data_IF_726980645624
#
_entry.id   IF_726980645624
#
_cell.length_a   1.000
_cell.length_b   1.000
_cell.length_c   1.000
_cell.angle_alpha   90.00
_cell.angle_beta   90.00
_cell.angle_gamma   90.00
#
_symmetry.space_group_name_H-M   'P 1'
#
loop_
_entity.id
_entity.type
_entity.pdbx_description
1 polymer ?
#
# COMPACT_ATOMS: atom_id res chain seq x y z
N UNK A 1 -22.95 -19.46 10.00
CA UNK A 1 -23.81 -18.56 9.59
C UNK A 1 -23.69 -19.17 7.79
N UNK A 2 -24.96 -19.09 7.55
CA UNK A 2 -24.37 -19.65 6.01
C UNK A 2 -25.04 -18.59 5.47
N UNK A 3 -24.21 -18.75 4.04
CA UNK A 3 -24.59 -17.84 2.33
C UNK A 3 -25.71 -16.92 2.59
N UNK A 4 -27.08 -17.63 2.78
CA UNK A 4 -28.77 -17.17 2.96
C UNK A 4 -28.74 -16.07 3.96
N UNK A 5 -28.19 -16.94 5.19
CA UNK A 5 -28.28 -16.24 6.68
C UNK A 5 -27.43 -14.70 6.54
N UNK A 6 -26.52 -14.40 6.25
CA UNK A 6 -25.62 -13.25 5.71
C UNK A 6 -26.41 -11.83 4.66
N UNK A 7 -26.75 -12.77 3.83
CA UNK A 7 -27.75 -11.99 2.75
C UNK A 7 -28.86 -11.51 3.24
N UNK A 8 -29.70 -12.22 4.25
CA UNK A 8 -30.95 -11.50 4.72
C UNK A 8 -30.23 -10.46 6.12
N UNK A 9 -29.29 -10.69 6.48
CA UNK A 9 -28.91 -9.73 7.76
C UNK A 9 -28.37 -8.38 7.09
N UNK A 10 -27.95 -8.25 5.84
CA UNK A 10 -27.25 -7.22 5.13
C UNK A 10 -28.12 -6.71 4.50
N UNK A 11 -29.29 -7.47 3.98
CA UNK A 11 -30.53 -6.23 3.23
C UNK A 11 -31.31 -5.75 4.56
N UNK A 12 -31.42 -6.79 5.77
CA UNK A 12 -32.20 -6.15 6.87
C UNK A 12 -32.02 -4.93 7.44
N UNK A 13 -30.31 -4.92 7.50
CA UNK A 13 -29.49 -3.78 8.20
C UNK A 13 -29.76 -2.42 7.21
N UNK A 14 -29.50 -2.85 5.55
CA UNK A 14 -29.65 -1.65 4.78
C UNK A 14 -30.90 -1.41 4.43
N UNK A 15 -32.24 -1.71 4.93
CA UNK A 15 -33.60 -1.49 4.79
C UNK A 15 -33.39 -0.37 6.33
N UNK A 16 -33.40 -0.95 7.25
CA UNK A 16 -33.13 -0.39 8.53
C UNK A 16 -32.47 0.96 8.40
N UNK A 17 -31.03 0.97 8.15
CA UNK A 17 -30.08 1.92 7.65
C UNK A 17 -31.28 3.42 7.06
N UNK A 18 -32.00 2.85 5.67
CA UNK A 18 -32.73 3.52 4.51
C UNK A 18 -33.94 4.31 5.50
N UNK A 19 -34.61 3.69 6.19
CA UNK A 19 -35.67 3.78 7.23
C UNK A 19 -35.67 4.64 8.19
N UNK A 20 -34.46 4.62 9.20
CA UNK A 20 -33.89 5.70 9.91
C UNK A 20 -33.27 6.84 9.34
N UNK A 21 -32.58 6.98 7.87
CA UNK A 21 -31.79 8.04 7.44
C UNK A 21 -33.02 9.15 6.45
N UNK A 22 -33.85 8.58 6.31
CA UNK A 22 -34.90 9.06 5.28
C UNK A 22 -36.32 8.98 6.08
N UNK A 23 -36.53 9.72 7.26
CA UNK A 23 -37.79 9.59 7.44
C UNK A 23 -39.03 10.24 6.78
N UNK A 24 -40.31 9.19 6.64
CA UNK A 24 -41.33 9.57 5.83
C UNK A 24 -42.50 9.90 7.30
N UNK A 25 -43.18 11.16 7.41
CA UNK A 25 -44.28 10.76 8.17
C UNK A 25 -45.74 10.56 7.64
N UNK A 26 -45.69 9.75 6.68
CA UNK A 26 -47.32 9.49 5.72
C UNK A 26 -46.95 7.81 5.71
N UNK A 27 -47.95 7.49 6.49
CA UNK A 27 -48.08 5.97 6.86
C UNK A 27 -48.01 5.28 5.17
N UNK A 28 -48.80 5.73 4.91
CA UNK A 28 -48.87 5.15 3.29
C UNK A 28 -47.97 4.78 2.53
N UNK A 29 -46.97 5.74 2.30
CA UNK A 29 -45.56 5.99 1.79
C UNK A 29 -44.58 5.53 2.54
N UNK A 30 -44.35 5.21 3.64
CA UNK A 30 -44.18 4.33 4.61
C UNK A 30 -44.07 2.44 4.27
N UNK A 31 -45.57 2.17 3.90
CA UNK A 31 -45.38 0.83 3.36
C UNK A 31 -45.42 0.54 2.19
N UNK A 32 -45.66 1.48 1.14
CA UNK A 32 -45.18 1.21 -0.22
C UNK A 32 -43.34 1.54 -0.17
N UNK A 33 -42.86 1.74 0.41
CA UNK A 33 -41.31 2.12 0.91
C UNK A 33 -41.03 0.96 1.24
N UNK A 34 -41.21 0.19 2.26
CA UNK A 34 -41.08 -1.00 2.88
C UNK A 34 -40.98 -2.49 1.58
N UNK A 35 -42.58 -2.40 1.25
CA UNK A 35 -42.63 -3.00 -0.16
C UNK A 35 -41.82 -3.05 -1.42
N UNK A 36 -41.11 -1.98 -1.86
CA UNK A 36 -40.10 -1.87 -2.23
C UNK A 36 -38.72 -2.18 -2.36
N UNK A 37 -38.55 -1.90 -0.84
CA UNK A 37 -36.99 -2.30 -0.75
C UNK A 37 -36.68 -3.86 -0.59
N UNK A 38 -38.31 -4.43 -0.22
CA UNK A 38 -38.42 -6.11 -0.11
C UNK A 38 -37.78 -6.64 -1.92
N UNK A 39 -38.29 -5.71 -2.81
CA UNK A 39 -38.16 -6.41 -3.84
C UNK A 39 -36.92 -6.29 -4.82
N UNK A 40 -36.31 -7.68 -5.28
CA UNK A 40 -35.18 -7.81 -5.72
C UNK A 40 -35.22 -6.91 -7.25
N UNK A 41 -33.66 -6.56 -6.60
CA UNK A 41 -33.43 -4.88 -8.09
C UNK A 41 -33.39 -3.84 -7.55
N UNK A 42 -34.30 -3.33 -6.53
CA UNK A 42 -34.37 -2.31 -5.71
C UNK A 42 -32.68 -1.71 -4.86
N UNK A 43 -32.73 -2.46 -3.56
CA UNK A 43 -31.58 -2.68 -3.20
C UNK A 43 -30.66 -3.71 -2.64
N UNK A 44 -31.10 -5.05 -3.09
CA UNK A 44 -30.27 -6.32 -3.38
C UNK A 44 -30.82 -6.73 -4.26
N UNK A 45 -30.12 -7.75 -4.78
CA UNK A 45 -30.39 -9.37 -5.42
C UNK A 45 -30.29 -10.56 -4.75
N UNK A 46 -31.11 -11.57 -5.69
CA UNK A 46 -30.56 -12.89 -5.11
C UNK A 46 -28.93 -13.16 -5.10
N UNK A 47 -28.54 -14.03 -4.22
CA UNK A 47 -27.09 -14.14 -4.16
C UNK A 47 -26.40 -15.02 -5.10
N UNK A 48 -25.52 -14.36 -6.18
CA UNK A 48 -25.11 -15.27 -7.57
C UNK A 48 -23.92 -15.98 -6.60
N UNK A 49 -23.75 -17.47 -7.09
CA UNK A 49 -22.67 -18.28 -6.35
C UNK A 49 -22.01 -18.54 -7.66
N UNK A 50 -20.85 -17.90 -7.84
CA UNK A 50 -19.68 -18.25 -8.98
C UNK A 50 -18.68 -18.50 -8.32
N UNK A 51 -18.62 -19.91 -8.99
CA UNK A 51 -17.19 -20.17 -8.61
C UNK A 51 -16.04 -19.57 -9.56
N UNK A 52 -15.06 -19.10 -9.18
CA UNK A 52 -13.71 -17.99 -9.65
C UNK A 52 -12.77 -19.84 -10.39
N UNK A 53 -12.71 -19.26 -11.41
CA UNK A 53 -11.77 -20.15 -12.13
C UNK A 53 -10.67 -20.24 -11.61
N UNK A 54 -10.06 -21.00 -11.84
CA UNK A 54 -8.55 -21.22 -10.81
C UNK A 54 -8.00 -20.64 -12.14
N UNK A 55 -6.84 -19.40 -11.94
CA UNK A 55 -6.19 -19.40 -13.19
C UNK A 55 -5.12 -20.14 -13.65
N UNK A 56 -4.64 -20.44 -14.37
CA UNK A 56 -3.27 -21.63 -15.04
C UNK A 56 -2.28 -20.58 -14.46
N UNK A 57 -1.65 -21.72 -13.94
CA UNK A 57 0.00 -21.19 -13.48
C UNK A 57 1.27 -20.99 -14.14
N UNK A 58 1.72 -20.67 -14.44
CA UNK A 58 2.89 -20.49 -15.10
C UNK A 58 4.39 -21.05 -15.32
N UNK A 59 5.23 -20.68 -15.61
CA UNK A 59 6.41 -21.19 -15.63
C UNK A 59 6.98 -20.26 -14.02
N UNK A 60 8.22 -21.33 -13.38
CA UNK A 60 8.76 -20.30 -12.39
C UNK A 60 9.66 -18.94 -12.33
N UNK A 61 10.04 -18.37 -11.78
CA UNK A 61 10.68 -17.69 -12.11
C UNK A 61 12.22 -17.39 -12.69
N UNK A 62 13.17 -18.99 -12.20
CA UNK A 62 14.01 -19.67 -12.46
C UNK A 62 13.76 -19.64 -14.22
N UNK A 63 12.65 -20.12 -14.57
CA UNK A 63 12.66 -20.87 -16.13
C UNK A 63 12.34 -19.58 -16.67
N UNK A 64 11.75 -18.60 -16.62
CA UNK A 64 11.60 -17.34 -17.05
C UNK A 64 12.97 -17.06 -18.10
N UNK A 65 14.48 -16.81 -17.41
CA UNK A 65 15.79 -16.53 -17.86
C UNK A 65 15.50 -14.88 -17.83
N UNK A 66 15.00 -14.65 -16.18
CA UNK A 66 15.39 -13.18 -16.10
C UNK A 66 16.90 -12.89 -15.73
N UNK A 67 16.99 -11.53 -15.73
CA UNK A 67 17.90 -11.01 -15.34
C UNK A 67 18.41 -11.05 -13.78
N UNK A 68 19.62 -11.67 -13.40
CA UNK A 68 20.16 -12.31 -11.88
C UNK A 68 19.38 -11.08 -11.00
N UNK A 69 19.85 -9.58 -11.08
CA UNK A 69 19.09 -8.92 -10.19
C UNK A 69 17.53 -8.85 -9.78
N UNK A 70 16.78 -9.33 -10.86
CA UNK A 70 15.71 -9.49 -10.61
C UNK A 70 14.87 -10.68 -10.52
N UNK A 71 15.48 -11.60 -10.73
CA UNK A 71 15.68 -13.24 -9.92
C UNK A 71 15.69 -13.18 -8.37
N UNK A 72 16.94 -12.65 -8.68
CA UNK A 72 17.41 -12.52 -6.31
C UNK A 72 16.07 -11.48 -5.81
N UNK A 73 15.72 -10.91 -6.05
CA UNK A 73 14.66 -10.01 -5.29
C UNK A 73 13.05 -10.71 -5.44
N UNK A 74 12.96 -11.29 -6.69
CA UNK A 74 11.90 -12.18 -6.48
C UNK A 74 12.18 -13.20 -5.71
N UNK A 75 13.14 -14.29 -5.53
CA UNK A 75 13.42 -15.39 -5.02
C UNK A 75 13.40 -14.92 -3.60
N UNK A 76 14.18 -13.82 -2.69
CA UNK A 76 13.99 -13.20 -1.33
C UNK A 76 12.67 -13.06 -0.88
N UNK A 77 11.50 -13.42 -1.58
CA UNK A 77 10.12 -12.72 -1.57
C UNK A 77 9.14 -13.69 -1.65
N UNK A 78 9.53 -14.79 -2.68
CA UNK A 78 9.43 -15.99 -3.30
C UNK A 78 9.09 -17.48 -2.46
N UNK A 79 9.90 -16.90 -1.08
CA UNK A 79 9.73 -18.18 -0.15
C UNK A 79 9.31 -18.03 1.09
N UNK A 80 8.74 -18.87 1.83
CA UNK A 80 8.97 -17.79 3.43
C UNK A 80 9.65 -18.40 4.21
N UNK A 81 10.18 -17.38 5.22
CA UNK A 81 11.43 -17.56 6.16
C UNK A 81 10.44 -17.46 7.43
N UNK A 82 11.27 -18.15 8.15
CA UNK A 82 11.00 -18.54 9.80
C UNK A 82 9.47 -17.24 10.35
N UNK A 83 10.63 -15.71 10.13
CA UNK A 83 9.67 -14.63 10.71
C UNK A 83 8.95 -14.35 9.33
N UNK A 84 8.77 -14.37 8.43
CA UNK A 84 8.14 -13.84 7.08
C UNK A 84 7.45 -14.29 6.63
N UNK A 85 6.38 -14.08 5.82
CA UNK A 85 5.12 -14.72 5.10
C UNK A 85 5.70 -14.28 3.50
N UNK A 86 5.33 -15.17 2.63
CA UNK A 86 5.41 -15.19 1.39
C UNK A 86 4.90 -13.98 0.93
N UNK A 87 5.16 -13.23 -0.24
CA UNK A 87 4.99 -11.68 -0.50
C UNK A 87 4.39 -12.09 -2.21
N UNK A 88 4.98 -12.77 -2.65
CA UNK A 88 5.10 -13.21 -4.27
C UNK A 88 4.92 -14.63 -4.69
N UNK A 89 4.24 -15.06 -5.52
CA UNK A 89 3.88 -16.64 -5.87
C UNK A 89 4.88 -17.11 -6.81
N UNK A 90 5.66 -18.29 -6.88
CA UNK A 90 6.41 -18.92 -7.83
C UNK A 90 5.94 -20.17 -7.65
N UNK A 91 5.33 -20.82 -8.72
CA UNK A 91 5.15 -20.23 -10.17
C UNK A 91 4.11 -18.80 -9.85
N UNK A 92 4.30 -17.83 -10.70
CA UNK A 92 2.89 -16.88 -10.57
C UNK A 92 2.22 -17.51 -11.09
N UNK A 93 0.95 -16.64 -11.97
CA UNK A 93 -0.19 -17.08 -12.83
C UNK A 93 0.46 -16.60 -14.00
N UNK A 94 0.28 -18.25 -15.23
CA UNK A 94 0.31 -17.63 -16.35
C UNK A 94 0.44 -16.25 -17.08
N UNK A 95 -0.60 -15.32 -17.44
CA UNK A 95 -0.26 -14.34 -17.88
C UNK A 95 0.61 -13.26 -16.72
N UNK A 96 0.83 -13.43 -15.67
CA UNK A 96 1.54 -12.29 -14.48
C UNK A 96 3.31 -13.13 -15.47
N UNK A 97 3.29 -14.33 -15.66
CA UNK A 97 4.75 -14.99 -16.24
C UNK A 97 5.04 -14.23 -17.59
N UNK A 98 3.58 -14.40 -18.26
CA UNK A 98 3.68 -13.50 -19.48
C UNK A 98 4.40 -12.37 -19.51
N UNK A 99 3.66 -11.70 -18.69
CA UNK A 99 4.00 -9.97 -18.38
C UNK A 99 5.63 -9.59 -18.15
N UNK A 100 5.74 -10.28 -16.79
CA UNK A 100 7.42 -10.49 -16.34
C UNK A 100 7.96 -10.87 -17.98
N UNK A 101 8.34 -12.29 -18.67
CA UNK A 101 9.14 -12.07 -19.78
C UNK A 101 8.75 -10.82 -20.35
N UNK A 102 7.78 -10.19 -20.83
CA UNK A 102 7.54 -9.63 -21.99
C UNK A 102 8.31 -8.03 -21.35
N UNK A 103 8.41 -7.22 -19.90
CA UNK A 103 8.82 -6.56 -19.46
C UNK A 103 10.74 -6.86 -19.63
N UNK A 104 11.10 -7.68 -18.66
CA UNK A 104 12.63 -8.20 -18.27
C UNK A 104 13.13 -8.74 -19.46
N UNK A 105 12.87 -9.31 -20.19
CA UNK A 105 13.25 -10.21 -20.77
C UNK A 105 13.12 -9.63 -23.07
N UNK A 106 11.67 -9.79 -22.87
CA UNK A 106 11.54 -9.05 -24.48
C UNK A 106 11.73 -7.27 -24.69
N UNK A 107 11.82 -6.96 -23.28
CA UNK A 107 11.81 -5.59 -22.87
C UNK A 107 10.95 -4.66 -24.08
N UNK A 108 9.20 -5.38 -24.30
CA UNK A 108 8.32 -5.26 -24.49
C UNK A 108 7.16 -4.47 -23.75
N UNK A 109 6.69 -3.43 -24.41
CA UNK A 109 5.36 -2.80 -23.96
C UNK A 109 3.89 -4.24 -24.01
N UNK A 110 3.28 -4.13 -23.03
CA UNK A 110 1.69 -5.20 -23.09
C UNK A 110 1.07 -4.21 -22.35
N UNK A 111 -0.29 -5.06 -23.13
CA UNK A 111 -1.43 -5.13 -22.56
C UNK A 111 -2.36 -6.35 -21.72
N UNK A 112 -2.73 -6.43 -20.65
CA UNK A 112 -3.30 -7.19 -19.66
C UNK A 112 -4.81 -7.46 -19.83
N UNK A 113 -5.36 -8.49 -20.59
CA UNK A 113 -6.51 -8.38 -20.45
C UNK A 113 -7.31 -9.39 -19.80
N UNK A 114 -7.46 -9.33 -18.47
CA UNK A 114 -8.34 -10.56 -17.49
C UNK A 114 -9.28 -9.87 -16.43
N UNK A 115 -9.76 -10.84 -16.39
CA UNK A 115 -10.88 -10.22 -15.19
C UNK A 115 -10.33 -9.54 -13.75
N UNK A 116 -11.58 -9.14 -13.10
CA UNK A 116 -11.19 -8.50 -11.72
C UNK A 116 -10.87 -9.57 -10.78
N UNK A 117 -10.03 -9.33 -9.82
CA UNK A 117 -9.23 -10.22 -9.19
C UNK A 117 -8.34 -11.34 -9.92
N UNK A 118 -8.14 -11.27 -10.96
CA UNK A 118 -6.95 -12.22 -11.65
C UNK A 118 -5.68 -12.06 -11.39
N UNK A 119 -4.96 -10.99 -9.66
CA UNK A 119 -3.58 -11.02 -9.70
C UNK A 119 -2.86 -10.04 -10.84
N UNK A 120 -3.88 -9.07 -11.84
CA UNK A 120 -3.69 -8.43 -12.57
C UNK A 120 -2.22 -7.05 -11.57
N UNK A 121 -2.42 -6.84 -10.48
CA UNK A 121 -1.42 -5.83 -9.33
C UNK A 121 0.26 -6.57 -10.29
N UNK A 122 -0.05 -7.75 -9.78
CA UNK A 122 1.68 -8.51 -10.01
C UNK A 122 2.23 -8.53 -11.52
N UNK A 123 1.33 -8.17 -12.37
CA UNK A 123 1.86 -8.18 -13.77
C UNK A 123 2.13 -6.19 -14.17
N UNK A 124 1.92 -5.44 -13.01
CA UNK A 124 3.19 -4.68 -13.32
C UNK A 124 3.94 -4.00 -12.21
N UNK A 125 3.49 -4.54 -10.91
CA UNK A 125 4.52 -4.59 -9.88
C UNK A 125 5.44 -5.67 -10.12
N UNK A 126 5.55 -6.72 -10.41
CA UNK A 126 6.75 -7.41 -10.49
C UNK A 126 7.87 -6.70 -11.56
N UNK A 127 6.80 -6.68 -12.83
CA UNK A 127 8.13 -6.13 -13.80
C UNK A 127 8.71 -4.56 -13.16
N UNK A 128 8.08 -3.91 -12.64
CA UNK A 128 8.64 -2.75 -11.70
C UNK A 128 9.61 -2.73 -10.94
N UNK A 129 9.53 -4.37 -9.89
CA UNK A 129 10.31 -4.29 -9.23
C UNK A 129 11.74 -4.88 -9.37
N UNK A 130 11.84 -5.85 -10.73
CA UNK A 130 12.82 -6.14 -11.66
C UNK A 130 13.57 -5.22 -12.10
N UNK A 131 13.03 -4.32 -12.98
CA UNK A 131 13.49 -3.20 -13.45
C UNK A 131 13.92 -2.39 -12.57
N UNK A 132 13.51 -2.17 -11.23
CA UNK A 132 14.45 -1.28 -10.43
C UNK A 132 15.60 -1.83 -9.72
N UNK A 133 15.36 -3.15 -9.70
CA UNK A 133 17.17 -4.03 -9.00
C UNK A 133 17.69 -4.14 -10.37
N UNK A 134 17.70 -4.24 -11.54
CA UNK A 134 18.63 -4.53 -12.91
C UNK A 134 19.06 -3.06 -12.15
N UNK A 135 18.45 -2.07 -12.55
CA UNK A 135 19.27 -0.55 -12.56
C UNK A 135 19.80 -0.71 -11.43
N UNK A 136 19.34 -0.76 -10.23
CA UNK A 136 20.19 -0.87 -8.96
C UNK A 136 21.67 -1.41 -8.36
N UNK A 137 21.73 -2.62 -9.54
CA UNK A 137 23.02 -3.48 -9.16
C UNK A 137 23.70 -3.25 -10.68
N UNK A 138 23.19 -2.61 -11.40
CA UNK A 138 24.22 -2.02 -12.67
C UNK A 138 24.54 -0.50 -12.71
N UNK A 139 23.71 0.07 -11.88
CA UNK A 139 24.30 1.79 -11.91
C UNK A 139 24.20 1.89 -10.45
N UNK A 140 24.42 1.15 -9.49
CA UNK A 140 23.93 1.80 -7.86
C UNK A 140 24.41 3.30 -7.56
N UNK A 141 25.62 3.41 -8.17
CA UNK A 141 25.73 5.23 -7.44
C UNK A 141 24.79 6.19 -8.01
N UNK A 142 24.67 5.83 -9.54
CA UNK A 142 23.50 6.29 -9.97
C UNK A 142 22.02 6.31 -9.58
N UNK A 143 22.30 5.30 -9.34
CA UNK A 143 20.50 4.96 -8.34
C UNK A 143 20.49 5.60 -7.02
N UNK A 144 21.38 5.24 -6.06
CA UNK A 144 21.62 5.70 -5.00
C UNK A 144 21.94 7.33 -4.52
N UNK A 145 22.30 8.50 -5.60
CA UNK A 145 22.65 9.70 -5.73
C UNK A 145 21.74 10.50 -6.70
N UNK A 146 21.01 10.10 -7.44
CA UNK A 146 20.03 10.33 -8.21
C UNK A 146 18.92 10.37 -8.24
N UNK A 147 18.21 10.71 -6.76
CA UNK A 147 17.06 10.73 -7.10
C UNK A 147 15.78 10.95 -8.03
N UNK A 148 15.16 10.08 -9.16
CA UNK A 148 14.18 10.15 -9.86
C UNK A 148 13.47 9.28 -10.06
N UNK A 149 11.79 9.56 -10.78
CA UNK A 149 10.59 8.85 -10.70
C UNK A 149 11.12 7.50 -12.01
N UNK A 150 11.52 6.69 -11.49
CA UNK A 150 11.79 5.56 -12.54
C UNK A 150 10.28 4.69 -12.83
N UNK A 151 9.29 4.33 -11.95
CA UNK A 151 7.93 4.55 -12.22
C UNK A 151 6.83 5.14 -11.98
N UNK A 152 6.12 5.06 -12.74
CA UNK A 152 4.43 6.31 -12.28
C UNK A 152 3.51 4.86 -13.00
N UNK A 153 3.12 4.88 -11.75
CA UNK A 153 1.37 4.19 -11.31
C UNK A 153 0.44 5.14 -11.45
N UNK A 154 -0.45 5.07 -12.92
CA UNK A 154 -1.58 5.85 -12.50
C UNK A 154 -2.66 5.28 -12.24
N UNK A 155 -3.35 5.71 -11.62
CA UNK A 155 -4.93 5.39 -11.44
C UNK A 155 -6.12 6.16 -11.69
N UNK A 156 -7.63 5.46 -11.99
CA UNK A 156 -8.53 7.02 -12.25
C UNK A 156 -9.15 7.35 -10.78
N UNK A 157 -8.83 6.32 -9.79
CA UNK A 157 -9.61 6.75 -8.27
C UNK A 157 -8.76 6.76 -7.44
N UNK A 158 -8.73 7.46 -6.77
CA UNK A 158 -7.64 7.70 -5.42
C UNK A 158 -8.04 6.28 -4.12
N UNK A 159 -9.25 5.55 -4.80
CA UNK A 159 -9.43 4.40 -3.80
C UNK A 159 -8.38 3.33 -4.11
N UNK A 160 -8.66 2.79 -5.36
CA UNK A 160 -7.79 2.40 -6.15
C UNK A 160 -6.39 2.45 -5.81
N UNK A 161 -6.11 3.84 -5.94
CA UNK A 161 -4.51 4.33 -5.38
C UNK A 161 -3.87 3.37 -3.89
N UNK A 162 -4.92 3.80 -2.74
CA UNK A 162 -4.91 3.66 -1.67
C UNK A 162 -4.88 2.05 -1.65
N UNK A 163 -5.42 1.43 -2.40
CA UNK A 163 -5.45 0.00 -1.90
C UNK A 163 -3.97 -1.24 -2.48
N UNK A 164 -3.57 -0.12 -3.26
CA UNK A 164 -2.68 -0.67 -4.00
C UNK A 164 -0.97 0.00 -3.24
N UNK A 165 -1.62 1.31 -2.53
CA UNK A 165 -0.37 1.19 -1.80
C UNK A 165 -0.05 0.56 -0.40
N UNK A 166 -1.07 -0.60 -0.09
CA UNK A 166 -0.52 -1.34 0.65
C UNK A 166 0.56 -2.63 0.03
N UNK A 167 -0.16 -2.72 -1.13
CA UNK A 167 1.01 -3.68 -1.43
C UNK A 167 2.65 -3.28 -2.01
N UNK A 168 2.21 -1.99 -2.14
CA UNK A 168 4.11 -1.51 -2.19
C UNK A 168 4.54 -1.20 -0.65
N UNK A 169 3.75 -0.72 0.18
CA UNK A 169 4.20 -1.20 1.52
C UNK A 169 4.69 -2.46 2.20
N UNK A 170 3.70 -3.26 1.77
CA UNK A 170 4.28 -4.83 1.93
C UNK A 170 5.63 -5.33 1.40
N UNK A 171 5.71 -4.86 -0.04
CA UNK A 171 6.32 -5.29 -1.41
C UNK A 171 8.05 -4.32 -0.55
N UNK A 172 7.96 -3.12 -0.64
CA UNK A 172 8.94 -2.40 -0.99
C UNK A 172 9.18 -1.55 0.64
N UNK A 173 8.50 -2.00 1.81
CA UNK A 173 8.61 -2.15 3.24
C UNK A 173 9.44 -3.07 3.51
N UNK A 174 9.53 -4.44 2.81
CA UNK A 174 10.08 -5.64 3.64
C UNK A 174 11.54 -5.52 3.71
N UNK A 175 12.30 -5.56 4.64
CA UNK A 175 13.60 -5.82 5.02
C UNK A 175 14.84 -6.64 3.96
N UNK A 176 14.04 -7.89 3.51
CA UNK A 176 14.63 -8.66 2.54
C UNK A 176 14.91 -7.78 1.10
N UNK A 177 14.06 -7.00 0.03
CA UNK A 177 13.84 -6.15 -0.69
C UNK A 177 14.83 -4.97 -0.42
N UNK A 178 14.67 -4.07 0.89
CA UNK A 178 15.56 -3.09 1.26
C UNK A 178 16.88 -3.49 1.53
N UNK A 179 17.17 -4.25 2.34
CA UNK A 179 19.01 -4.74 1.85
C UNK A 179 19.29 -5.14 0.58
N UNK A 180 18.66 -5.89 -0.46
CA UNK A 180 19.22 -6.11 -1.34
C UNK A 180 19.60 -3.96 -2.14
N UNK A 181 18.33 -3.59 -1.83
CA UNK A 181 18.69 -2.19 -2.81
C UNK A 181 19.88 -1.33 -1.96
N UNK A 182 20.08 -1.11 -0.20
CA UNK A 182 20.89 -0.75 0.07
C UNK A 182 22.10 -1.94 -0.37
N UNK A 183 22.36 -2.55 -0.24
CA UNK A 183 23.48 -3.47 -0.71
C UNK A 183 24.11 -2.49 -2.38
N UNK A 184 22.99 -3.03 -3.31
CA UNK A 184 23.54 -2.24 -4.69
C UNK A 184 23.36 -0.74 -4.70
N UNK A 185 23.11 -0.32 -4.22
CA UNK A 185 22.72 1.00 -4.20
C UNK A 185 22.88 2.62 -3.12
N UNK A 186 22.78 1.50 -2.20
CA UNK A 186 23.51 2.28 -0.73
C UNK A 186 21.58 2.94 0.00
N UNK A 187 20.64 2.69 -0.88
CA UNK A 187 19.45 3.17 0.01
C UNK A 187 17.91 2.18 -0.19
N UNK A 188 17.18 2.26 0.64
CA UNK A 188 16.19 1.53 -0.53
C UNK A 188 15.66 2.24 -1.39
N UNK A 189 15.12 1.05 -2.56
CA UNK A 189 14.23 1.76 -3.65
C UNK A 189 12.90 2.55 -3.00
N UNK A 190 12.16 3.83 -3.56
CA UNK A 190 11.57 4.56 -2.79
C UNK A 190 10.12 4.90 -3.30
N UNK A 191 9.14 4.59 -2.69
CA UNK A 191 7.41 5.09 -2.92
C UNK A 191 7.18 5.89 -2.76
N UNK A 192 6.08 6.64 -3.30
CA UNK A 192 5.38 7.98 -2.56
C UNK A 192 3.45 7.90 -3.33
N UNK A 193 2.68 8.12 -2.64
CA UNK A 193 1.24 8.36 -3.23
C UNK A 193 1.61 9.89 -3.60
N UNK A 194 1.04 10.36 -4.45
CA UNK A 194 1.41 11.57 -4.78
C UNK A 194 -0.43 11.98 -5.61
N UNK A 195 -1.62 11.98 -4.70
CA UNK A 195 -2.72 12.79 -4.84
C UNK A 195 -3.20 13.83 -4.28
N UNK A 196 -4.49 13.89 -4.39
CA UNK A 196 -5.03 14.94 -3.40
C UNK A 196 -4.99 14.75 -1.69
N UNK A 197 -5.02 13.78 -1.49
CA UNK A 197 -4.98 13.50 -0.49
C UNK A 197 -3.62 13.18 0.47
N UNK A 198 -2.25 13.26 -1.07
CA UNK A 198 -1.36 13.41 0.00
C UNK A 198 -0.84 14.82 1.21
N UNK A 199 -0.25 14.80 2.02
CA UNK A 199 0.02 15.81 3.37
C UNK A 199 0.60 16.79 2.53
N UNK A 200 0.75 17.53 3.18
CA UNK A 200 0.61 19.72 2.54
C UNK A 200 1.11 19.59 1.15
N UNK A 201 -0.54 19.84 0.59
CA UNK A 201 -0.24 20.70 -0.69
C UNK A 201 0.62 21.90 -0.37
N UNK A 202 1.27 22.39 -1.00
CA UNK A 202 1.69 24.07 -1.08
C UNK A 202 3.09 24.81 -0.57
N UNK A 203 3.39 25.57 -0.18
CA UNK A 203 4.38 25.96 0.33
C UNK A 203 4.66 25.11 2.53
N UNK A 204 5.44 25.06 2.49
CA UNK A 204 5.68 23.97 3.88
C UNK A 204 5.95 24.86 5.10
N UNK A 205 5.60 24.92 5.88
CA UNK A 205 5.79 25.88 7.42
C UNK A 205 5.23 25.37 8.05
N UNK A 206 6.08 25.94 9.76
CA UNK A 206 5.69 25.24 10.46
C UNK A 206 4.19 25.15 11.47
N UNK A 207 3.55 26.42 11.47
CA UNK A 207 1.62 26.41 11.61
C UNK A 207 0.69 25.21 10.52
N UNK A 208 1.61 25.00 9.71
CA UNK A 208 0.58 24.23 8.61
C UNK A 208 1.44 22.51 9.05
N UNK A 209 2.16 22.57 9.64
CA UNK A 209 2.77 21.50 9.87
C UNK A 209 2.36 21.08 11.26
N UNK A 210 2.32 21.39 12.35
CA UNK A 210 1.95 21.24 13.77
C UNK A 210 0.02 20.53 13.25
N UNK A 211 -0.67 21.36 11.98
CA UNK A 211 -2.16 20.83 12.06
C UNK A 211 -2.01 20.15 11.02
N UNK A 212 -1.08 20.24 9.78
CA UNK A 212 -1.73 18.66 8.86
C UNK A 212 -1.32 17.11 9.18
N UNK A 213 0.18 17.52 9.91
CA UNK A 213 0.55 15.85 10.54
C UNK A 213 0.07 15.33 11.31
N UNK A 214 -0.89 16.45 12.50
CA UNK A 214 -1.44 16.09 13.40
C UNK A 214 -2.08 14.50 13.78
N UNK A 215 -2.74 14.49 12.66
CA UNK A 215 -3.14 12.89 12.53
C UNK A 215 -2.09 11.48 12.44
N UNK A 216 -1.01 11.91 11.69
CA UNK A 216 0.42 11.14 11.98
C UNK A 216 0.80 11.39 13.51
N UNK A 217 0.52 12.08 14.18
CA UNK A 217 0.97 12.03 15.89
C UNK A 217 -0.17 11.59 16.49
N UNK A 218 -1.58 11.67 16.44
CA UNK A 218 -2.96 11.53 17.36
C UNK A 218 -2.60 9.82 16.62
N UNK A 219 -2.30 9.01 16.10
CA UNK A 219 -2.56 7.98 15.76
C UNK A 219 -1.15 6.96 15.51
N UNK A 220 -0.29 7.33 14.96
CA UNK A 220 0.57 6.20 13.87
C UNK A 220 1.57 6.29 15.84
N UNK A 221 1.91 8.18 15.96
CA UNK A 221 2.97 7.86 16.51
C UNK A 221 2.62 7.61 18.59
N UNK A 222 1.35 7.97 18.66
CA UNK A 222 0.66 7.38 19.78
C UNK A 222 0.94 6.45 20.18
N UNK A 223 0.40 5.30 18.91
CA UNK A 223 0.69 3.88 19.33
C UNK A 223 1.62 3.12 18.91
N UNK A 224 2.67 3.82 18.83
CA UNK A 224 4.40 2.83 18.40
C UNK A 224 4.73 3.80 19.91
N UNK A 225 4.06 4.37 20.52
CA UNK A 225 4.73 4.84 21.58
C UNK A 225 4.25 4.13 22.87
N UNK A 226 3.02 3.75 22.58
CA UNK A 226 2.04 2.82 23.74
C UNK A 226 2.68 1.68 23.71
N UNK A 227 3.08 1.10 22.04
CA UNK A 227 3.57 -0.12 22.19
C UNK A 227 5.10 -0.36 22.58
N UNK A 228 5.89 0.52 22.87
CA UNK A 228 7.11 1.04 23.33
C UNK A 228 7.35 0.72 24.50
N UNK A 229 6.26 1.19 25.47
CA UNK A 229 6.02 1.08 27.04
C UNK A 229 6.32 0.32 27.63
N UNK A 230 5.87 0.43 29.16
CA UNK A 230 6.37 -0.70 30.11
C UNK A 230 4.97 -1.83 29.73
N UNK A 231 5.35 -2.93 30.15
CA UNK A 231 4.67 -4.22 29.90
C UNK A 231 3.20 -3.97 31.02
N UNK A 232 2.00 -3.58 30.12
CA UNK A 232 0.57 -3.58 30.44
C UNK A 232 -0.16 -4.16 29.36
N UNK A 233 -1.95 -4.33 29.91
CA UNK A 233 -2.63 -4.94 28.99
C UNK A 233 -2.77 -3.24 27.75
N UNK A 234 -2.78 -2.19 28.16
CA UNK A 234 -2.45 -1.23 27.01
C UNK A 234 -1.63 -1.10 25.88
N UNK A 235 -0.08 -1.85 26.33
CA UNK A 235 1.29 -2.26 25.49
C UNK A 235 0.37 -3.45 24.69
N UNK A 236 0.23 -4.22 25.14
CA UNK A 236 0.17 -5.59 24.52
C UNK A 236 -0.84 -5.26 23.29
N UNK A 237 -2.09 -4.60 23.46
CA UNK A 237 -3.24 -4.11 22.83
C UNK A 237 -2.92 -3.29 21.42
N UNK A 238 -1.97 -2.34 21.90
CA UNK A 238 -1.01 -1.58 21.06
C UNK A 238 0.07 -2.11 20.30
N UNK A 239 0.56 -3.28 20.67
CA UNK A 239 1.62 -3.66 19.96
C UNK A 239 0.55 -4.49 19.26
N UNK A 240 -0.38 -5.60 19.61
CA UNK A 240 -0.55 -6.09 18.43
C UNK A 240 -1.76 -5.76 17.32
N UNK A 241 -2.04 -4.54 17.76
CA UNK A 241 -2.90 -3.73 16.42
C UNK A 241 -1.86 -3.09 15.38
N UNK A 242 -0.18 -2.96 16.52
CA UNK A 242 0.40 -2.12 15.19
C UNK A 242 1.23 -3.52 14.31
N UNK A 243 1.11 -4.24 14.67
CA UNK A 243 1.74 -5.51 14.19
C UNK A 243 0.41 -6.11 13.03
N UNK A 244 -1.00 -6.17 13.45
CA UNK A 244 -1.76 -6.50 12.35
C UNK A 244 -2.17 -5.10 11.41
N UNK A 245 -2.06 -3.81 11.50
CA UNK A 245 -1.88 -2.66 10.24
C UNK A 245 -0.35 -3.21 9.55
N UNK A 246 0.80 -3.42 10.19
CA UNK A 246 2.16 -3.73 9.58
C UNK A 246 1.95 -5.03 8.52
N UNK A 247 0.97 -5.85 9.07
CA UNK A 247 1.00 -7.45 8.32
C UNK A 247 -0.38 -7.06 7.05
N UNK A 248 -0.64 -5.77 6.81
CA UNK A 248 -1.48 -5.47 6.24
C UNK A 248 -1.34 -4.53 4.99
N UNK A 249 -0.25 -3.76 5.23
CA UNK A 249 0.19 -2.90 4.91
C UNK A 249 -0.19 -1.92 5.01
N UNK A 250 -1.39 -1.69 5.83
CA UNK A 250 -1.74 -0.14 6.55
C UNK A 250 -1.12 0.62 7.11
N UNK A 251 -0.05 0.32 7.84
CA UNK A 251 1.15 0.88 8.69
C UNK A 251 2.20 1.48 7.77
N UNK A 252 2.49 2.84 7.47
CA UNK A 252 3.42 2.95 7.09
C UNK A 252 4.19 2.60 6.89
N UNK A 253 4.87 2.60 5.69
CA UNK A 253 6.61 1.86 5.51
C UNK A 253 7.29 2.90 5.74
N UNK A 254 7.65 3.70 7.17
CA UNK A 254 8.88 3.94 7.63
C UNK A 254 9.60 3.45 8.68
N UNK A 255 10.84 2.87 8.80
CA UNK A 255 11.58 2.37 9.85
C UNK A 255 11.38 2.95 10.73
N UNK A 256 11.76 4.43 11.01
CA UNK A 256 11.99 5.05 12.36
C UNK A 256 10.95 6.28 12.28
N UNK A 257 9.50 6.19 12.14
CA UNK A 257 8.38 6.63 12.31
C UNK A 257 8.74 8.05 13.00
N UNK A 258 9.03 7.31 14.54
CA UNK A 258 9.18 8.32 15.88
C UNK A 258 10.21 9.22 15.35
N UNK A 259 11.25 8.67 15.06
CA UNK A 259 12.45 10.27 14.57
C UNK A 259 11.88 10.74 13.65
N UNK A 260 11.34 10.34 12.58
CA UNK A 260 10.94 10.73 11.43
C UNK A 260 9.71 12.23 11.94
N UNK A 261 8.94 11.89 12.69
CA UNK A 261 8.12 12.48 13.44
C UNK A 261 9.25 13.60 14.29
N UNK A 262 9.66 13.09 15.16
CA UNK A 262 10.68 13.94 16.10
C UNK A 262 9.40 14.09 17.74
N UNK A 263 10.06 13.98 18.85
CA UNK A 263 9.69 14.60 19.92
C UNK A 263 8.56 15.58 20.19
N UNK A 264 7.74 14.87 20.84
CA UNK A 264 6.55 16.11 21.24
C UNK A 264 6.89 17.43 21.79
N UNK A 265 6.54 18.53 21.33
CA UNK A 265 6.98 19.85 21.48
C UNK A 265 8.69 20.05 21.40
N UNK A 266 9.04 19.53 20.79
CA UNK A 266 10.53 19.40 20.23
C UNK A 266 10.32 20.49 18.67
N UNK A 267 11.46 21.67 18.79
CA UNK A 267 10.87 22.39 17.47
C UNK A 267 11.37 21.77 15.67
N UNK A 268 10.77 22.72 15.07
CA UNK A 268 10.10 21.78 13.74
C UNK A 268 11.52 22.31 12.95
N UNK A 269 11.91 23.28 13.21
CA UNK A 269 13.35 23.55 12.91
C UNK A 269 15.11 23.39 13.38
N UNK A 270 16.07 23.53 12.85
CA UNK A 270 17.09 23.92 13.17
C UNK A 270 17.30 25.23 13.72
N UNK A 271 17.99 25.77 14.58
CA UNK A 271 18.05 27.39 15.41
C UNK A 271 18.86 27.78 14.35
N UNK A 272 19.86 26.81 14.02
CA UNK A 272 21.13 27.83 13.35
C UNK A 272 21.06 27.93 11.97
N UNK A 273 20.65 26.84 11.19
CA UNK A 273 20.70 26.77 9.61
C UNK A 273 19.15 27.29 9.69
N UNK A 274 18.29 26.93 10.19
CA UNK A 274 16.61 27.29 10.15
C UNK A 274 15.86 25.98 8.79
N UNK A 275 16.36 25.56 8.87
CA UNK A 275 16.06 23.67 7.77
C UNK A 275 14.95 23.19 8.68
N UNK A 276 13.96 22.52 8.22
CA UNK A 276 13.02 21.70 8.96
C UNK A 276 13.99 20.58 9.00
N UNK A 277 13.91 19.92 10.60
CA UNK A 277 14.74 18.59 10.94
C UNK A 277 13.53 17.74 11.03
N UNK A 278 12.30 17.78 11.47
CA UNK A 278 11.05 16.57 11.86
C UNK A 278 10.28 16.69 10.10
N UNK A 279 10.05 15.33 9.77
CA UNK A 279 8.86 15.32 8.88
C UNK A 279 9.55 15.05 7.69
N UNK A 280 10.92 15.03 7.53
CA UNK A 280 11.86 15.23 6.13
C UNK A 280 12.25 13.64 5.94
N UNK A 281 13.19 13.42 5.20
CA UNK A 281 13.22 12.28 4.40
C UNK A 281 14.29 11.56 5.12
N UNK A 282 13.78 10.42 6.01
CA UNK A 282 15.49 9.67 6.66
C UNK A 282 16.32 8.88 5.15
N UNK A 283 17.93 8.39 5.79
CA UNK A 283 18.42 7.58 4.60
C UNK A 283 17.87 6.27 4.34
N UNK A 284 17.03 5.64 5.12
CA UNK A 284 16.43 4.12 4.89
C UNK A 284 14.87 4.30 5.02
N UNK A 285 14.33 5.20 4.61
CA UNK A 285 13.16 5.69 4.33
C UNK A 285 12.75 4.75 2.74
N UNK A 286 11.97 4.04 2.76
CA UNK A 286 11.09 3.32 1.58
C UNK A 286 10.16 4.50 1.20
N UNK A 287 9.08 4.74 2.11
CA UNK A 287 7.73 5.52 1.89
C UNK A 287 7.90 6.81 2.04
N UNK A 288 7.51 7.96 1.50
CA UNK A 288 7.64 9.11 1.35
C UNK A 288 6.04 9.73 1.55
N UNK A 289 5.70 10.20 2.52
CA UNK A 289 4.69 10.30 3.08
C UNK A 289 3.95 12.12 2.49
N UNK A 290 4.54 12.92 2.47
CA UNK A 290 4.60 14.13 2.34
C UNK A 290 4.94 14.78 0.48
N UNK A 291 4.16 15.65 0.72
CA UNK A 291 4.49 16.36 -1.16
C UNK A 291 6.20 17.05 -0.97
N UNK A 292 6.44 17.56 -0.08
CA UNK A 292 7.70 18.00 0.27
C UNK A 292 9.08 16.79 -0.02
N UNK A 293 8.39 15.29 1.29
CA UNK A 293 9.26 14.33 0.61
C UNK A 293 9.70 14.07 -1.02
N UNK A 294 8.50 14.13 -1.50
CA UNK A 294 8.55 13.60 -3.21
C UNK A 294 9.35 14.97 -3.64
N UNK A 295 9.20 16.12 -2.92
CA UNK A 295 9.62 16.89 -4.39
C UNK A 295 11.49 17.24 -3.82
N UNK A 296 11.48 16.89 -2.64
CA UNK A 296 13.15 17.33 -2.25
C UNK A 296 13.70 15.58 -2.57
N UNK A 297 13.45 14.67 -2.11
CA UNK A 297 13.97 13.32 -2.32
C UNK A 297 12.68 12.62 -3.38
N UNK A 298 12.74 12.99 -5.10
CA UNK A 298 11.85 12.20 -5.84
C UNK A 298 11.89 10.48 -5.72
N UNK A 299 10.80 9.89 -5.32
CA UNK A 299 10.86 8.38 -5.07
C UNK A 299 11.19 7.70 -6.29
N UNK A 300 11.58 6.27 -6.72
CA UNK A 300 11.85 5.51 -7.62
C UNK A 300 10.25 5.39 -8.05
N UNK A 301 9.26 5.22 -7.73
CA UNK A 301 8.34 4.66 -7.81
C UNK A 301 6.36 5.78 -7.50
N UNK A 302 6.67 6.72 -8.54
CA UNK A 302 5.14 7.66 -7.72
C UNK A 302 3.64 6.61 -8.35
N UNK A 303 2.86 6.49 -7.05
CA UNK A 303 1.45 6.37 -7.35
C UNK A 303 0.12 7.09 -7.02
#
# INVERSE_FOLDING_TARGET
MTIGKTVEQLHGALSAYIDATYHISHPNLVTQRRELLQQPGVIYQRPYLESTPRYRVGESFEKIGLPQAALEVFSAVSSPTHDKPLLIHDPPYHHQAMAIRKALVEERSFVVMTGTGSGKTECFLLPILGKLAIEAQKNGDGFGTKPAIRALVLYPMNALVNDQLGRLRLLFGDQRIIDKFKTWAGRPARFARYTSRTLYPGVRNEKKDQTRLKAIGDYYVRYLVQSSGPRSEEQKAAEKLVQEFKSRGKWPAKPDLLAWYGKKNSRWRDSKTGEFKRCVTLPDDPELLTRHEVHEAPPDILI
#
